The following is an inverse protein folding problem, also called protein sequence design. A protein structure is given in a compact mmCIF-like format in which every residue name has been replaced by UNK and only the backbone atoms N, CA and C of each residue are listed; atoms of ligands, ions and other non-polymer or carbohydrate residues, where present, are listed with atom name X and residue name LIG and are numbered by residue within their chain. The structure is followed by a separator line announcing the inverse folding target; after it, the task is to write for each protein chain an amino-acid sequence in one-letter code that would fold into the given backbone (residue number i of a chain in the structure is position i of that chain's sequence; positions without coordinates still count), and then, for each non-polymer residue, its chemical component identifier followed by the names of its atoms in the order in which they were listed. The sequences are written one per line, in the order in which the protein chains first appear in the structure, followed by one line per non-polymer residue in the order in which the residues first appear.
data_IF_491971189198
#
_entry.id   IF_491971189198
#
_cell.length_a   1.000
_cell.length_b   1.000
_cell.length_c   1.000
_cell.angle_alpha   90.00
_cell.angle_beta   90.00
_cell.angle_gamma   90.00
#
_symmetry.space_group_name_H-M   'P 1'
#
loop_
_entity.id
_entity.type
_entity.pdbx_description
1 polymer ?
#
# COMPACT_ATOMS: atom_id res chain seq x y z
N UNK A 1 39.60 -7.15 -17.70
CA UNK A 1 38.31 -7.67 -17.35
C UNK A 1 37.58 -7.97 -16.25
N UNK A 2 36.88 -6.50 -16.99
CA UNK A 2 35.73 -5.83 -15.78
C UNK A 2 34.57 -7.20 -15.17
N UNK A 3 34.72 -7.71 -13.55
CA UNK A 3 33.69 -7.83 -13.57
C UNK A 3 32.78 -7.81 -13.76
N UNK A 4 31.47 -8.02 -14.14
CA UNK A 4 29.86 -7.69 -14.18
C UNK A 4 29.81 -8.25 -12.68
N UNK A 5 29.73 -7.21 -11.81
CA UNK A 5 29.30 -7.43 -10.46
C UNK A 5 27.58 -7.21 -10.57
N UNK A 6 26.57 -8.52 -10.65
CA UNK A 6 25.31 -8.81 -11.07
C UNK A 6 24.88 -8.12 -9.91
N UNK A 7 24.62 -6.22 -10.19
CA UNK A 7 23.77 -5.99 -9.32
C UNK A 7 22.51 -6.77 -8.91
N UNK A 8 22.71 -7.21 -7.37
CA UNK A 8 21.37 -7.98 -7.50
C UNK A 8 20.25 -7.02 -7.62
N UNK A 9 18.73 -7.54 -7.62
CA UNK A 9 18.29 -6.65 -8.18
C UNK A 9 17.66 -6.64 -6.40
N UNK A 10 17.39 -5.65 -6.22
CA UNK A 10 16.96 -5.33 -4.72
C UNK A 10 15.36 -5.49 -4.81
N UNK A 11 15.20 -6.33 -3.43
CA UNK A 11 13.23 -7.14 -3.61
C UNK A 11 12.75 -5.69 -3.49
N UNK A 12 11.22 -6.01 -3.43
CA UNK A 12 10.53 -4.66 -2.83
C UNK A 12 11.07 -4.49 -1.31
N UNK A 13 10.83 -5.46 -0.46
CA UNK A 13 11.27 -5.41 0.79
C UNK A 13 12.35 -4.65 1.31
N UNK A 14 13.72 -4.68 0.55
CA UNK A 14 15.23 -4.04 0.41
C UNK A 14 14.52 -2.77 -0.08
N UNK A 15 13.79 -2.29 -0.74
CA UNK A 15 13.47 -0.80 -1.72
C UNK A 15 12.78 0.13 -0.74
N UNK A 16 11.89 -0.58 0.08
CA UNK A 16 10.60 -0.14 0.88
C UNK A 16 11.40 0.20 2.39
N UNK A 17 12.63 -0.67 2.67
CA UNK A 17 12.87 -0.55 4.18
C UNK A 17 14.16 0.50 3.91
N UNK A 18 14.67 0.55 2.92
CA UNK A 18 15.85 1.74 2.57
C UNK A 18 15.00 2.78 2.56
N UNK A 19 14.05 3.12 2.16
CA UNK A 19 13.43 3.75 1.99
C UNK A 19 12.66 4.78 2.98
N UNK A 20 12.36 3.53 4.25
CA UNK A 20 11.95 4.10 5.75
C UNK A 20 13.07 4.73 6.57
N UNK A 21 14.15 3.92 6.33
CA UNK A 21 15.57 4.26 6.92
C UNK A 21 16.14 5.47 6.60
N UNK A 22 15.93 6.11 5.08
CA UNK A 22 16.65 7.49 4.72
C UNK A 22 15.24 8.25 4.55
N UNK A 23 14.01 8.55 4.61
CA UNK A 23 13.10 9.20 4.64
C UNK A 23 11.73 8.46 6.03
N UNK A 24 12.11 8.55 6.95
CA UNK A 24 10.65 7.87 7.59
C UNK A 24 9.53 8.77 8.00
N UNK A 25 10.05 10.09 8.05
CA UNK A 25 8.62 10.91 8.30
C UNK A 25 7.61 11.20 6.91
N UNK A 26 8.43 10.93 5.36
CA UNK A 26 7.68 11.19 4.65
C UNK A 26 6.82 9.69 4.27
N UNK A 27 7.61 8.48 4.38
CA UNK A 27 6.83 7.90 4.57
C UNK A 27 5.67 7.06 5.78
N UNK A 28 5.95 7.78 6.56
CA UNK A 28 4.84 7.14 7.91
C UNK A 28 3.61 8.42 7.66
N UNK A 29 3.86 9.45 7.18
CA UNK A 29 2.79 10.45 6.78
C UNK A 29 2.02 9.82 5.44
N UNK A 30 2.74 9.17 4.22
CA UNK A 30 2.30 8.58 2.99
C UNK A 30 0.99 7.46 4.07
N UNK A 31 1.36 6.37 4.90
CA UNK A 31 0.70 5.01 5.12
C UNK A 31 -0.17 6.11 6.07
N UNK A 32 0.19 6.77 6.82
CA UNK A 32 -1.20 7.21 7.82
C UNK A 32 -2.00 7.72 6.97
N UNK A 33 -1.67 8.14 5.83
CA UNK A 33 -2.90 8.98 4.76
C UNK A 33 -3.68 7.99 4.29
N UNK A 34 -2.64 6.67 3.64
CA UNK A 34 -3.46 5.36 3.65
C UNK A 34 -4.57 4.70 4.85
N UNK A 35 -4.47 4.80 5.95
CA UNK A 35 -5.24 4.84 7.37
C UNK A 35 -6.29 5.79 7.19
N UNK A 36 -5.51 7.13 7.20
CA UNK A 36 -6.77 8.01 7.12
C UNK A 36 -7.98 8.34 6.40
N UNK A 37 -7.80 7.83 5.12
CA UNK A 37 -8.51 7.89 3.78
C UNK A 37 -9.64 7.05 4.42
N UNK A 38 -9.17 5.47 4.33
CA UNK A 38 -10.05 4.53 4.69
C UNK A 38 -10.84 4.63 6.38
N UNK A 39 -10.70 5.56 7.46
CA UNK A 39 -11.20 6.20 8.31
C UNK A 39 -12.54 7.69 8.16
N UNK A 40 -11.94 7.97 7.01
CA UNK A 40 -12.28 9.78 6.84
C UNK A 40 -13.86 9.00 5.93
N UNK A 41 -13.88 7.64 5.16
CA UNK A 41 -15.07 7.44 4.96
C UNK A 41 -16.08 7.35 5.76
N UNK A 42 -15.93 6.43 7.22
CA UNK A 42 -16.29 6.19 8.16
C UNK A 42 -17.23 7.30 8.68
N UNK A 43 -16.62 8.27 9.05
CA UNK A 43 -17.09 9.74 9.25
C UNK A 43 -18.11 10.24 8.53
N UNK A 44 -17.98 10.21 7.55
CA UNK A 44 -18.32 11.18 6.35
C UNK A 44 -19.67 10.50 5.76
N UNK A 45 -19.89 9.33 5.87
CA UNK A 45 -20.86 8.32 5.35
C UNK A 45 -21.72 7.28 6.52
N UNK A 46 -21.48 7.61 7.41
CA UNK A 46 -22.61 7.21 8.61
C UNK A 46 -23.64 8.53 9.55
N UNK A 47 -23.10 10.08 8.58
CA UNK A 47 -23.72 10.97 8.77
C UNK A 47 -25.50 10.76 8.86
N UNK A 48 -25.91 10.07 8.19
CA UNK A 48 -27.46 10.53 7.05
C UNK A 48 -27.13 8.59 5.98
N UNK A 49 -28.36 8.50 6.99
CA UNK A 49 -29.34 7.40 5.97
C UNK A 49 -29.00 5.88 6.39
N UNK A 50 -29.86 5.13 6.25
CA UNK A 50 -29.50 3.43 6.29
C UNK A 50 -31.05 3.15 5.41
N UNK A 51 -31.43 1.89 4.80
CA UNK A 51 -30.49 0.98 4.55
C UNK A 51 -31.33 0.38 2.95
N UNK A 52 -31.44 -1.15 2.38
CA UNK A 52 -32.10 -1.23 1.25
C UNK A 52 -31.38 -1.26 -0.18
N UNK A 53 -31.22 -2.48 -0.58
CA UNK A 53 -31.06 -2.82 -2.14
C UNK A 53 -29.27 -2.99 -1.97
N UNK A 54 -28.91 -4.43 -2.61
CA UNK A 54 -29.67 -5.12 -3.83
C UNK A 54 -29.04 -6.51 -3.59
N UNK A 55 -29.78 -7.61 -3.89
CA UNK A 55 -29.61 -9.04 -4.53
C UNK A 55 -29.15 -9.29 -5.51
N UNK A 56 -28.41 -10.56 -5.65
CA UNK A 56 -28.29 -10.53 -7.66
C UNK A 56 -26.84 -9.86 -8.04
N UNK A 57 -26.34 -11.36 -8.20
CA UNK A 57 -24.76 -11.33 -9.26
C UNK A 57 -23.34 -10.13 -9.13
N UNK A 58 -22.34 -11.12 -8.60
CA UNK A 58 -21.19 -11.07 -9.42
C UNK A 58 -20.43 -9.86 -9.44
N UNK A 59 -20.30 -9.16 -8.09
CA UNK A 59 -19.91 -7.64 -7.96
C UNK A 59 -19.21 -7.48 -6.71
N UNK A 60 -18.38 -8.00 -6.06
CA UNK A 60 -17.75 -7.56 -4.76
C UNK A 60 -17.54 -6.12 -4.95
N UNK A 61 -18.09 -5.07 -5.04
CA UNK A 61 -18.08 -3.45 -4.61
C UNK A 61 -17.67 -3.35 -3.21
N UNK A 62 -16.18 -3.60 -2.82
CA UNK A 62 -15.71 -2.79 -2.05
C UNK A 62 -15.51 -1.62 -1.64
N UNK A 63 -17.28 -1.26 -1.75
CA UNK A 63 -17.06 0.48 -1.00
C UNK A 63 -16.16 0.77 0.08
N UNK A 64 -15.44 1.14 -0.31
CA UNK A 64 -14.49 1.64 0.97
C UNK A 64 -13.70 1.93 2.18
N UNK A 65 -14.15 0.63 2.80
CA UNK A 65 -13.15 0.29 4.01
C UNK A 65 -12.00 -0.38 3.71
N UNK A 66 -10.65 0.14 4.41
CA UNK A 66 -9.58 -0.19 3.75
C UNK A 66 -8.97 -0.70 2.73
N UNK A 67 -9.54 -0.91 1.55
CA UNK A 67 -8.56 -1.39 0.09
C UNK A 67 -8.55 -0.51 -0.66
N UNK A 68 -7.42 0.36 -1.06
CA UNK A 68 -7.03 0.93 -2.20
C UNK A 68 -6.48 0.98 -3.12
N UNK A 69 -6.96 1.59 -3.92
CA UNK A 69 -6.61 1.02 -5.50
C UNK A 69 -5.54 1.61 -6.05
N UNK A 70 -4.76 1.39 -7.16
CA UNK A 70 -3.58 1.90 -8.00
C UNK A 70 -3.58 3.36 -7.79
N UNK A 71 -4.76 4.08 -8.73
CA UNK A 71 -5.14 5.39 -9.06
C UNK A 71 -5.19 6.09 -7.50
N UNK A 72 -5.58 5.28 -6.66
CA UNK A 72 -5.68 5.94 -5.27
C UNK A 72 -4.45 5.92 -4.32
N UNK A 73 -3.45 4.81 -4.38
CA UNK A 73 -2.24 4.52 -3.92
C UNK A 73 -1.39 6.51 -4.84
N UNK A 74 -1.70 6.02 -6.31
CA UNK A 74 -0.59 7.25 -6.56
C UNK A 74 -1.34 8.53 -6.53
N UNK A 75 -2.59 8.67 -6.18
CA UNK A 75 -3.19 9.92 -6.01
C UNK A 75 -2.98 10.52 -4.56
N UNK A 76 -2.49 9.73 -3.68
CA UNK A 76 -2.31 10.31 -2.40
C UNK A 76 -0.69 10.30 -2.21
N UNK A 77 0.33 9.53 -2.51
CA UNK A 77 1.69 9.76 -3.11
C UNK A 77 1.77 11.00 -3.66
N UNK A 78 1.06 11.28 -4.86
CA UNK A 78 1.01 12.84 -5.33
C UNK A 78 0.86 13.59 -4.60
N UNK A 79 -0.14 14.05 -3.58
CA UNK A 79 -0.50 14.86 -2.87
C UNK A 79 0.33 14.85 -1.40
N UNK A 80 1.04 13.96 -1.11
CA UNK A 80 1.87 13.88 0.03
C UNK A 80 3.36 14.32 -0.50
N UNK A 81 3.44 14.11 -1.17
CA UNK A 81 5.23 14.63 -1.71
C UNK A 81 5.12 15.51 -2.82
N UNK A 82 5.47 16.89 -2.60
CA UNK A 82 6.27 18.21 -3.57
C UNK A 82 6.74 17.45 -4.57
N UNK A 83 7.33 18.13 -5.59
CA UNK A 83 8.05 17.64 -6.78
C UNK A 83 9.77 17.43 -5.94
N UNK A 84 9.89 18.19 -4.92
CA UNK A 84 11.44 18.36 -4.33
C UNK A 84 11.70 16.91 -3.55
N UNK A 85 10.34 16.73 -2.85
CA UNK A 85 10.43 15.69 -2.16
C UNK A 85 10.96 14.15 -3.21
N UNK A 86 10.30 14.20 -4.05
CA UNK A 86 9.87 13.26 -4.99
C UNK A 86 11.24 12.74 -5.56
N UNK A 87 12.14 14.08 -5.99
CA UNK A 87 13.46 14.00 -6.63
C UNK A 87 14.73 13.33 -5.31
N UNK A 88 13.93 13.49 -3.91
CA UNK A 88 14.33 12.61 -3.30
C UNK A 88 14.48 11.38 -2.63
N UNK A 89 13.26 11.36 -3.20
CA UNK A 89 12.43 9.57 -3.15
C UNK A 89 12.88 8.58 -4.33
N UNK A 90 13.45 9.67 -5.72
CA UNK A 90 13.73 8.63 -7.12
C UNK A 90 15.37 7.94 -6.71
N UNK A 91 15.80 8.20 -5.61
CA UNK A 91 17.09 7.20 -5.49
C UNK A 91 16.84 6.48 -4.69
N UNK A 92 16.01 6.23 -3.27
CA UNK A 92 15.52 5.25 -2.39
C UNK A 92 14.51 4.20 -3.75
N UNK A 93 14.28 4.07 -4.94
CA UNK A 93 13.83 3.26 -5.26
C UNK A 93 11.79 3.03 -5.02
N UNK A 94 11.82 3.96 -4.08
CA UNK A 94 9.95 3.83 -3.44
C UNK A 94 9.11 4.14 -4.91
N UNK A 95 9.28 4.90 -5.72
CA UNK A 95 8.64 5.39 -6.66
C UNK A 95 8.10 4.37 -7.75
N UNK A 96 8.57 3.43 -7.46
CA UNK A 96 8.40 2.49 -9.05
C UNK A 96 7.68 1.46 -8.11
N UNK A 97 8.01 1.24 -6.90
CA UNK A 97 7.00 0.42 -5.94
C UNK A 97 5.81 0.46 -6.28
N UNK A 98 5.74 2.15 -5.37
CA UNK A 98 4.00 2.49 -5.53
C UNK A 98 3.41 2.62 -7.25
N UNK A 99 4.23 3.09 -8.28
CA UNK A 99 3.60 2.68 -9.44
C UNK A 99 3.40 1.02 -9.66
N UNK A 100 4.44 0.60 -9.31
CA UNK A 100 4.29 -1.14 -9.42
C UNK A 100 2.72 -2.31 -8.57
N UNK A 101 2.11 -1.44 -7.03
CA UNK A 101 1.26 -1.66 -6.35
C UNK A 101 0.15 -1.28 -7.06
N UNK A 102 -0.25 -2.96 -7.37
CA UNK A 102 -1.52 -3.52 -7.89
C UNK A 102 -2.98 -3.06 -6.77
N UNK A 103 -2.74 -2.94 -5.25
CA UNK A 103 -3.69 -2.86 -4.20
C UNK A 103 -2.92 -2.56 -3.19
N UNK A 104 -3.39 -1.95 -1.78
CA UNK A 104 -2.95 -2.40 -0.83
C UNK A 104 -4.37 -1.98 0.07
N UNK A 105 -4.10 -2.68 1.26
CA UNK A 105 -4.99 -3.26 2.23
C UNK A 105 -4.52 -2.58 3.69
N UNK A 106 -5.24 -1.93 4.57
CA UNK A 106 -4.86 -0.96 5.73
C UNK A 106 -6.12 -1.57 6.67
N UNK A 107 -5.14 -2.22 7.60
CA UNK A 107 -6.04 -2.65 8.85
C UNK A 107 -5.02 -1.65 9.83
N UNK A 108 -5.09 -0.89 10.65
CA UNK A 108 -3.86 -0.15 11.26
C UNK A 108 -3.61 -1.01 12.31
N UNK A 109 -2.31 -0.83 12.76
CA UNK A 109 -1.20 0.12 12.15
C UNK A 109 -0.97 -0.34 11.20
N UNK A 110 -1.31 -1.75 10.19
CA UNK A 110 -0.44 -1.95 9.25
C UNK A 110 -1.34 -1.84 7.73
N UNK A 111 -0.20 -2.07 6.85
CA UNK A 111 -0.38 -1.91 5.36
C UNK A 111 0.28 -3.18 4.77
N UNK A 112 -0.91 -3.94 4.23
CA UNK A 112 -0.19 -5.17 2.96
C UNK A 112 -0.77 -4.43 1.92
N UNK A 113 0.69 -4.42 0.88
CA UNK A 113 0.63 -4.08 -0.61
C UNK A 113 0.63 -5.42 -1.24
N UNK A 114 0.25 -5.37 -2.27
CA UNK A 114 0.52 -6.04 -3.29
C UNK A 114 1.44 -5.70 -4.41
N UNK A 115 2.42 -6.01 -5.01
CA UNK A 115 3.01 -4.96 -5.81
C UNK A 115 3.47 -6.27 -6.56
N UNK A 116 3.35 -5.66 -8.35
CA UNK A 116 3.66 -6.38 -9.33
C UNK A 116 4.78 -5.58 -9.97
N UNK A 117 5.86 -6.29 -9.90
CA UNK A 117 7.01 -5.29 -10.97
C UNK A 117 6.98 -5.79 -12.39
N UNK A 118 6.61 -6.95 -12.71
CA UNK A 118 7.08 -7.54 -13.88
C UNK A 118 5.30 -8.44 -14.19
N UNK A 119 5.18 -8.28 -15.45
CA UNK A 119 3.75 -9.63 -15.55
C UNK A 119 4.22 -11.16 -15.19
N UNK A 120 3.24 -11.50 -14.24
CA UNK A 120 3.68 -12.94 -14.11
C UNK A 120 4.24 -12.98 -12.64
N UNK A 121 5.27 -12.13 -12.00
CA UNK A 121 5.84 -11.83 -10.75
C UNK A 121 5.15 -11.15 -9.89
N UNK A 122 4.85 -11.16 -8.50
CA UNK A 122 3.87 -11.23 -7.26
C UNK A 122 5.26 -10.97 -5.80
N UNK A 123 4.88 -9.96 -5.66
CA UNK A 123 5.41 -9.33 -4.49
C UNK A 123 4.84 -8.76 -3.31
N UNK A 124 4.77 -9.56 -2.06
CA UNK A 124 3.93 -8.81 -1.11
C UNK A 124 4.55 -8.77 0.04
N UNK A 125 4.37 -7.34 0.77
CA UNK A 125 4.64 -6.58 1.82
C UNK A 125 3.32 -6.03 2.73
N UNK A 126 4.13 -6.20 4.16
CA UNK A 126 3.46 -5.85 5.06
C UNK A 126 4.30 -4.57 5.57
N UNK A 127 3.79 -3.43 5.63
CA UNK A 127 4.57 -2.32 6.33
C UNK A 127 3.88 -2.11 7.74
N UNK A 128 4.45 -1.94 9.13
CA UNK A 128 3.79 -1.77 10.32
C UNK A 128 4.46 -0.10 10.64
N UNK A 129 3.20 0.79 10.45
CA UNK A 129 3.47 1.96 10.74
C UNK A 129 4.08 2.63 12.33
N UNK A 130 3.23 1.74 12.90
CA UNK A 130 3.79 2.09 14.32
C UNK A 130 5.42 1.72 14.48
N UNK A 131 6.00 0.68 13.99
CA UNK A 131 7.12 -0.21 14.28
C UNK A 131 8.21 0.72 13.20
N UNK A 132 7.68 0.90 12.11
CA UNK A 132 8.81 1.19 11.12
C UNK A 132 9.15 -0.21 10.31
N UNK A 133 8.44 -1.29 10.02
CA UNK A 133 8.91 -2.08 10.12
C UNK A 133 8.32 -2.67 8.56
N UNK A 134 9.40 -3.43 7.52
CA UNK A 134 8.62 -3.88 6.49
C UNK A 134 9.03 -5.44 6.18
N UNK A 135 8.16 -6.45 6.23
CA UNK A 135 8.17 -7.65 6.19
C UNK A 135 7.72 -8.32 4.79
N UNK A 136 8.08 -9.09 4.09
CA UNK A 136 7.21 -9.99 2.82
C UNK A 136 6.51 -10.78 3.44
N UNK A 137 5.59 -11.05 3.04
CA UNK A 137 3.99 -11.57 2.91
C UNK A 137 4.44 -12.63 1.83
N UNK A 138 4.17 -14.18 2.46
CA UNK A 138 4.07 -14.88 1.26
C UNK A 138 2.25 -14.84 1.03
N UNK A 139 1.70 -15.43 -0.40
CA UNK A 139 0.65 -15.63 -0.81
C UNK A 139 -0.41 -15.69 0.58
N UNK A 140 -0.46 -16.70 1.24
CA UNK A 140 -1.94 -16.95 2.19
C UNK A 140 -1.89 -15.91 2.97
N UNK A 141 -0.07 -15.62 3.79
CA UNK A 141 -0.06 -14.33 4.49
C UNK A 141 -1.12 -12.96 4.08
N UNK A 142 -1.09 -12.96 2.61
CA UNK A 142 -1.70 -11.21 2.48
C UNK A 142 -2.68 -12.19 2.48
N UNK A 143 -3.64 -13.05 1.30
CA UNK A 143 -4.78 -13.26 1.28
C UNK A 143 -5.73 -13.39 2.67
N UNK A 144 -5.25 -13.47 4.09
CA UNK A 144 -5.75 -13.19 5.44
C UNK A 144 -5.67 -12.20 6.31
N UNK A 145 -5.01 -11.43 4.89
CA UNK A 145 -5.56 -9.44 4.74
C UNK A 145 -6.62 -9.15 4.10
N UNK A 146 -7.05 -9.82 3.37
CA UNK A 146 -8.19 -9.90 2.62
C UNK A 146 -9.41 -9.96 3.10
N UNK A 147 -8.91 -11.23 3.80
CA UNK A 147 -10.47 -12.10 4.38
C UNK A 147 -11.04 -11.21 5.56
N UNK A 148 -9.52 -10.59 6.64
CA UNK A 148 -9.94 -9.95 7.69
C UNK A 148 -10.80 -8.51 7.64
N UNK A 149 -10.34 -8.04 5.99
CA UNK A 149 -11.47 -6.81 5.44
C UNK A 149 -12.51 -7.38 5.01
N UNK A 150 -12.83 -8.25 4.70
CA UNK A 150 -13.96 -9.12 4.30
C UNK A 150 -14.98 -9.44 5.14
N UNK A 151 -14.65 -9.77 6.43
CA UNK A 151 -14.62 -10.10 7.51
C UNK A 151 -15.13 -8.63 8.77
N UNK A 152 -14.44 -7.61 8.15
CA UNK A 152 -14.94 -6.43 9.44
C UNK A 152 -13.90 -6.29 10.77
N UNK A 153 -12.74 -7.07 10.41
CA UNK A 153 -12.08 -7.36 11.92
C UNK A 153 -11.31 -6.46 11.69
#
# INVERSE_FOLDING_TARGET
MSQRTLTRAHSVRERIGDSLSSHPNELVALFSRFANISHVLFSLLFAEVIPVYASSSGRFVHQGKGMLQPHQLLAEYGAVFSEADREKLKDGAFEDVIQAAQEAIVIPPLVALAIRPRPGVWEYVRVNISELAVEELTVPEYLQFKEQLADGR
#
